data_IF_321368784620
#
_entry.id   IF_321368784620
#
_cell.length_a   1.000
_cell.length_b   1.000
_cell.length_c   1.000
_cell.angle_alpha   90.00
_cell.angle_beta   90.00
_cell.angle_gamma   90.00
#
_symmetry.space_group_name_H-M   'P 1'
#
loop_
_entity.id
_entity.type
_entity.pdbx_description
1 polymer ?
#
# COMPACT_ATOMS: atom_id res chain seq x y z
N UNK A 1 31.09 -62.53 41.56
CA UNK A 1 30.38 -61.62 42.32
C UNK A 1 30.56 -59.92 42.30
N UNK A 2 30.34 -59.44 41.13
CA UNK A 2 30.59 -57.91 41.58
C UNK A 2 29.56 -57.29 43.01
N UNK A 3 30.54 -56.67 43.90
CA UNK A 3 29.49 -56.27 44.94
C UNK A 3 27.92 -55.41 44.33
N UNK A 4 27.19 -55.66 45.16
CA UNK A 4 25.67 -54.21 44.82
C UNK A 4 26.50 -52.89 44.30
N UNK A 5 26.93 -52.50 45.21
CA UNK A 5 27.73 -51.07 45.35
C UNK A 5 28.09 -50.63 44.17
N UNK A 6 28.69 -51.59 43.45
CA UNK A 6 29.90 -51.28 42.33
C UNK A 6 28.86 -51.43 40.68
N UNK A 7 27.42 -52.01 41.03
CA UNK A 7 26.33 -51.91 40.39
C UNK A 7 25.87 -50.76 40.10
N UNK A 8 25.35 -50.02 41.14
CA UNK A 8 24.53 -48.89 41.27
C UNK A 8 25.81 -47.51 41.09
N UNK A 9 27.01 -48.01 41.11
CA UNK A 9 27.95 -46.78 40.84
C UNK A 9 27.99 -46.99 38.82
N UNK A 10 27.88 -47.80 38.56
CA UNK A 10 28.42 -48.45 36.87
C UNK A 10 27.13 -47.52 36.17
N UNK A 11 25.52 -47.94 36.91
CA UNK A 11 24.15 -47.51 36.85
C UNK A 11 24.36 -46.00 36.79
N UNK A 12 24.65 -44.99 37.73
CA UNK A 12 24.52 -43.39 37.78
C UNK A 12 25.40 -42.88 36.95
N UNK A 13 26.34 -43.87 36.84
CA UNK A 13 27.73 -42.97 35.65
C UNK A 13 27.31 -43.48 33.87
N UNK A 14 26.46 -44.21 33.76
CA UNK A 14 25.73 -44.27 32.46
C UNK A 14 24.83 -43.64 32.45
N UNK A 15 23.81 -43.17 33.65
CA UNK A 15 23.01 -42.09 33.44
C UNK A 15 23.42 -40.43 33.60
N UNK A 16 24.52 -40.33 33.74
CA UNK A 16 25.10 -39.24 33.87
C UNK A 16 25.42 -38.75 32.74
N UNK A 17 26.36 -40.14 31.90
CA UNK A 17 27.29 -39.70 30.43
C UNK A 17 25.74 -39.27 29.59
N UNK A 18 24.36 -40.03 29.44
CA UNK A 18 23.96 -40.04 28.65
C UNK A 18 23.01 -38.81 29.05
N UNK A 19 22.83 -38.45 30.04
CA UNK A 19 22.16 -37.16 30.13
C UNK A 19 23.16 -35.87 29.63
N UNK A 20 24.65 -35.56 29.63
CA UNK A 20 25.56 -34.97 29.35
C UNK A 20 25.46 -35.18 28.00
N UNK A 21 25.35 -36.45 27.53
CA UNK A 21 25.16 -36.65 25.66
C UNK A 21 24.12 -35.93 25.01
N UNK A 22 23.18 -36.13 25.94
CA UNK A 22 21.69 -35.55 25.31
C UNK A 22 21.97 -33.54 25.15
N UNK A 23 22.25 -32.91 26.47
CA UNK A 23 22.53 -32.02 26.87
C UNK A 23 23.56 -31.15 25.85
N UNK A 24 24.66 -32.07 24.97
CA UNK A 24 25.31 -31.76 23.95
C UNK A 24 24.63 -31.66 22.64
N UNK A 25 23.91 -32.63 22.15
CA UNK A 25 23.32 -32.76 21.13
C UNK A 25 21.89 -31.84 21.05
N UNK A 26 21.24 -31.17 22.04
CA UNK A 26 20.27 -30.12 21.90
C UNK A 26 21.08 -28.77 21.94
N UNK A 27 22.46 -28.54 22.30
CA UNK A 27 23.66 -27.45 22.00
C UNK A 27 23.53 -27.41 20.63
N UNK A 28 23.70 -28.28 19.76
CA UNK A 28 23.93 -28.52 18.30
C UNK A 28 23.09 -27.27 17.54
N UNK A 29 23.84 -26.13 17.33
CA UNK A 29 23.02 -24.83 16.44
C UNK A 29 22.15 -25.78 15.41
N UNK A 30 21.19 -25.35 15.00
CA UNK A 30 20.24 -25.87 13.93
C UNK A 30 21.20 -25.61 12.49
N UNK A 31 20.81 -26.60 11.69
CA UNK A 31 22.20 -26.45 10.43
C UNK A 31 21.09 -25.26 9.84
N UNK A 32 22.43 -24.60 8.83
CA UNK A 32 22.03 -23.92 8.29
C UNK A 32 20.85 -23.78 7.32
N UNK A 33 20.11 -23.16 8.02
CA UNK A 33 18.47 -23.16 7.67
C UNK A 33 18.48 -22.92 6.29
N UNK A 34 16.90 -23.73 6.33
CA UNK A 34 15.92 -23.98 5.22
C UNK A 34 16.48 -22.70 4.62
N UNK A 35 16.74 -22.94 3.26
CA UNK A 35 16.92 -21.94 1.63
C UNK A 35 15.23 -21.59 1.79
N UNK A 36 14.91 -20.22 2.36
CA UNK A 36 13.34 -19.32 2.59
C UNK A 36 13.55 -19.02 0.79
N UNK A 37 12.31 -20.12 0.33
CA UNK A 37 11.85 -19.62 -0.92
C UNK A 37 11.41 -19.03 -0.75
N UNK A 38 11.57 -17.99 -1.97
CA UNK A 38 10.41 -16.75 -2.11
C UNK A 38 8.89 -17.12 -2.22
N UNK A 39 8.03 -16.00 -1.93
CA UNK A 39 6.57 -17.32 -2.31
C UNK A 39 6.60 -16.68 -3.40
N UNK A 40 5.97 -17.59 -4.63
CA UNK A 40 5.22 -17.50 -5.45
C UNK A 40 4.07 -16.74 -5.57
N UNK A 41 3.81 -15.85 -6.46
CA UNK A 41 2.37 -14.99 -6.40
C UNK A 41 1.56 -15.71 -8.10
N UNK A 42 0.24 -15.70 -7.55
CA UNK A 42 -0.62 -15.93 -8.94
C UNK A 42 -1.62 -14.93 -8.82
N UNK A 43 -2.36 -14.41 -10.42
CA UNK A 43 -2.70 -13.69 -10.44
C UNK A 43 -4.33 -14.20 -9.10
N UNK A 44 -5.13 -13.20 -9.26
CA UNK A 44 -6.23 -13.43 -9.10
C UNK A 44 -7.10 -12.42 -9.98
N UNK A 45 -7.99 -13.07 -10.85
CA UNK A 45 -8.60 -12.24 -11.72
C UNK A 45 -10.37 -11.94 -11.46
N UNK A 46 -10.85 -12.28 -10.20
CA UNK A 46 -11.99 -11.71 -9.57
C UNK A 46 -11.46 -10.40 -8.81
N UNK A 47 -10.52 -10.06 -8.92
CA UNK A 47 -10.02 -8.76 -7.93
C UNK A 47 -9.75 -7.64 -8.95
N UNK A 48 -10.07 -6.49 -8.92
CA UNK A 48 -11.25 -6.20 -7.79
C UNK A 48 -12.40 -6.41 -8.11
N UNK A 49 -13.83 -6.31 -7.08
CA UNK A 49 -14.92 -6.80 -7.92
C UNK A 49 -15.55 -5.78 -8.88
N UNK A 50 -16.77 -5.92 -9.49
CA UNK A 50 -16.80 -4.76 -10.63
C UNK A 50 -17.68 -3.64 -10.07
N UNK A 51 -16.97 -2.12 -10.40
CA UNK A 51 -17.30 -1.07 -9.78
C UNK A 51 -19.07 -0.53 -9.77
N UNK A 52 -19.19 0.16 -8.97
CA UNK A 52 -20.68 0.30 -9.33
C UNK A 52 -21.02 1.72 -10.25
N UNK A 53 -22.11 1.98 -10.14
CA UNK A 53 -22.65 3.22 -11.25
C UNK A 53 -21.85 3.29 -12.86
N UNK A 54 -21.35 2.02 -13.15
CA UNK A 54 -21.06 1.90 -14.12
C UNK A 54 -19.65 3.11 -14.16
N UNK A 55 -18.64 3.12 -13.14
CA UNK A 55 -17.64 3.57 -13.21
C UNK A 55 -16.41 2.89 -13.96
N UNK A 56 -15.52 3.81 -14.24
CA UNK A 56 -14.03 2.95 -15.05
C UNK A 56 -12.97 4.12 -14.73
N UNK A 57 -11.82 3.25 -14.77
CA UNK A 57 -11.02 4.11 -14.05
C UNK A 57 -9.87 4.64 -15.12
N UNK A 58 -9.56 5.59 -15.18
CA UNK A 58 -8.39 6.40 -16.11
C UNK A 58 -7.24 5.97 -15.87
N UNK A 59 -6.00 5.94 -16.06
CA UNK A 59 -4.68 5.32 -15.44
C UNK A 59 -4.63 4.99 -13.79
N UNK A 60 -4.55 3.93 -13.83
CA UNK A 60 -4.33 3.84 -12.45
C UNK A 60 -2.57 4.23 -12.06
N UNK A 61 -2.14 4.56 -11.56
CA UNK A 61 -1.00 5.19 -11.27
C UNK A 61 -0.29 5.24 -10.09
N UNK A 62 -1.35 5.45 -8.93
CA UNK A 62 -0.67 5.28 -7.18
C UNK A 62 -1.65 3.88 -6.47
N UNK A 63 -0.74 3.06 -6.11
CA UNK A 63 -1.53 2.12 -4.86
C UNK A 63 -0.66 2.23 -3.73
N UNK A 64 -1.68 1.88 -3.24
CA UNK A 64 -0.81 1.62 -1.22
C UNK A 64 -1.73 0.52 -0.46
N UNK A 65 -1.33 -0.04 0.10
CA UNK A 65 -1.99 -1.08 1.22
C UNK A 65 -1.74 -0.10 2.83
N UNK A 66 -3.29 0.15 3.63
CA UNK A 66 -3.14 0.65 4.82
C UNK A 66 -3.00 -0.67 5.71
N UNK A 67 -3.08 -0.07 7.20
CA UNK A 67 -2.96 -1.26 7.88
C UNK A 67 -4.23 -2.15 8.46
N UNK A 68 -5.67 -1.46 8.04
CA UNK A 68 -6.29 -2.95 7.54
C UNK A 68 -6.35 -3.63 6.31
N UNK A 69 -5.24 -3.57 5.96
CA UNK A 69 -5.17 -4.44 4.68
C UNK A 69 -6.23 -4.00 3.14
N UNK A 70 -6.81 -2.76 3.32
CA UNK A 70 -7.51 -2.14 2.49
C UNK A 70 -6.22 -1.64 1.45
N UNK A 71 -6.74 -1.66 0.21
CA UNK A 71 -6.07 -1.67 -1.65
C UNK A 71 -6.51 -0.07 -2.09
N UNK A 72 -5.78 0.97 -1.53
CA UNK A 72 -6.15 2.32 -2.21
C UNK A 72 -5.32 2.61 -3.61
N UNK A 73 -6.00 3.08 -4.48
CA UNK A 73 -5.64 3.80 -5.90
C UNK A 73 -5.85 5.13 -5.89
N UNK A 74 -5.16 5.50 -6.52
CA UNK A 74 -5.49 6.79 -7.21
C UNK A 74 -5.06 6.31 -8.71
N UNK A 75 -6.14 7.48 -9.51
CA UNK A 75 -6.45 6.95 -10.88
C UNK A 75 -6.28 8.34 -11.52
N UNK A 76 -6.15 8.88 -12.49
CA UNK A 76 -6.10 9.50 -13.45
C UNK A 76 -7.35 10.21 -13.97
N UNK A 77 -8.45 9.50 -13.15
CA UNK A 77 -9.98 9.96 -13.62
C UNK A 77 -10.29 10.58 -15.75
N UNK A 78 -10.93 11.27 -15.22
CA UNK A 78 -11.65 11.17 -16.89
C UNK A 78 -10.35 11.81 -17.91
N UNK A 79 -9.70 12.38 -17.02
CA UNK A 79 -8.56 13.12 -18.15
C UNK A 79 -7.89 12.21 -19.23
N UNK A 80 -7.77 10.69 -18.60
CA UNK A 80 -7.09 10.04 -19.33
C UNK A 80 -8.18 8.81 -19.91
N UNK A 81 -9.53 9.04 -20.19
CA UNK A 81 -10.04 7.87 -20.48
C UNK A 81 -10.58 8.55 -21.91
N UNK A 82 -10.62 8.03 -23.34
CA UNK A 82 -11.47 8.28 -24.27
C UNK A 82 -12.76 8.25 -24.67
N UNK A 83 -13.22 9.51 -25.62
CA UNK A 83 -14.70 9.99 -25.33
C UNK A 83 -15.59 8.63 -25.51
N UNK A 84 -15.41 7.11 -26.40
CA UNK A 84 -16.04 6.16 -26.66
C UNK A 84 -16.00 5.39 -25.29
N UNK A 85 -15.14 5.31 -24.23
CA UNK A 85 -14.81 5.18 -22.90
C UNK A 85 -15.86 6.12 -21.92
N UNK A 86 -16.10 6.98 -22.10
CA UNK A 86 -17.15 7.86 -21.42
C UNK A 86 -18.21 8.35 -21.60
N UNK A 87 -18.88 7.48 -22.55
CA UNK A 87 -20.05 8.00 -23.58
C UNK A 87 -21.13 8.58 -22.52
N UNK A 88 -21.45 8.34 -21.55
CA UNK A 88 -22.51 8.79 -20.76
C UNK A 88 -22.39 10.46 -20.14
N UNK A 89 -20.84 10.74 -20.17
CA UNK A 89 -20.37 11.93 -19.62
C UNK A 89 -20.12 13.24 -20.82
N UNK A 90 -20.48 12.70 -22.21
CA UNK A 90 -20.20 13.95 -22.88
C UNK A 90 -21.80 14.47 -23.32
N UNK A 91 -21.60 15.81 -24.05
CA UNK A 91 -22.85 16.38 -24.28
C UNK A 91 -23.15 16.43 -25.73
N UNK A 92 -23.81 16.10 -26.41
CA UNK A 92 -24.82 15.03 -26.56
C UNK A 92 -23.99 13.91 -25.78
N UNK A 93 -24.80 12.56 -25.30
CA UNK A 93 -24.21 11.27 -24.30
C UNK A 93 -24.56 10.69 -25.62
N UNK A 94 -23.44 9.88 -25.91
CA UNK A 94 -22.94 8.60 -26.95
C UNK A 94 -23.62 7.34 -26.69
N UNK A 95 -23.90 7.30 -25.24
CA UNK A 95 -24.11 6.19 -24.58
C UNK A 95 -24.81 5.91 -23.57
N UNK A 96 -25.56 5.01 -22.58
CA UNK A 96 -26.02 4.84 -21.37
C UNK A 96 -24.68 5.01 -20.34
N UNK A 97 -23.46 4.43 -20.33
CA UNK A 97 -22.20 4.33 -20.15
C UNK A 97 -21.22 4.48 -20.71
N UNK A 98 -20.12 5.20 -20.27
CA UNK A 98 -19.39 5.01 -18.48
C UNK A 98 -19.45 6.13 -18.04
N UNK A 99 -18.90 6.17 -17.13
CA UNK A 99 -18.45 7.64 -16.03
C UNK A 99 -16.77 7.20 -15.60
N UNK A 100 -16.42 8.08 -15.86
CA UNK A 100 -15.23 8.18 -14.44
C UNK A 100 -15.22 7.66 -12.80
N UNK A 101 -14.84 7.19 -12.82
CA UNK A 101 -14.73 6.49 -11.56
C UNK A 101 -14.02 8.10 -10.38
N UNK A 102 -14.86 8.32 -9.21
CA UNK A 102 -13.69 9.27 -8.23
C UNK A 102 -12.40 8.99 -8.19
N UNK A 103 -11.29 10.02 -8.46
CA UNK A 103 -10.25 9.74 -8.21
C UNK A 103 -9.51 8.63 -7.63
N UNK A 104 -9.96 8.58 -6.39
CA UNK A 104 -9.48 7.93 -4.80
C UNK A 104 -10.41 6.34 -4.71
N UNK A 105 -9.91 5.47 -4.63
CA UNK A 105 -11.14 4.42 -4.80
C UNK A 105 -10.17 3.31 -3.17
N UNK A 106 -10.48 2.77 -2.61
CA UNK A 106 -10.40 1.60 -1.57
C UNK A 106 -10.98 0.96 -2.05
N UNK A 107 -10.60 -0.53 -1.66
CA UNK A 107 -10.83 -1.98 -1.74
C UNK A 107 -10.52 -2.68 -0.75
N UNK A 108 -11.77 -3.44 -0.06
CA UNK A 108 -11.12 -4.18 0.71
C UNK A 108 -10.74 -5.68 0.59
N UNK A 109 -9.68 -6.41 1.08
CA UNK A 109 -8.91 -7.76 0.37
C UNK A 109 -9.80 -8.49 0.07
N UNK A 110 -11.34 -8.46 -0.28
CA UNK A 110 -11.89 -9.52 -1.00
C UNK A 110 -12.38 -8.48 -1.82
N UNK A 111 -11.76 -7.57 -2.46
CA UNK A 111 -12.32 -6.69 -3.70
C UNK A 111 -13.32 -5.86 -3.56
N UNK A 112 -13.82 -5.49 -2.50
CA UNK A 112 -15.03 -4.81 -2.53
C UNK A 112 -14.80 -3.04 -2.76
N UNK A 113 -15.45 -2.55 -3.16
CA UNK A 113 -15.36 -0.88 -3.08
C UNK A 113 -15.77 -0.52 -1.48
N UNK A 114 -15.19 0.07 -0.78
CA UNK A 114 -15.50 0.44 0.34
C UNK A 114 -15.66 1.41 0.62
N UNK A 115 -14.49 2.37 0.08
CA UNK A 115 -14.75 3.64 -0.39
C UNK A 115 -14.40 4.52 -1.13
N UNK A 116 -14.64 5.57 -2.08
CA UNK A 116 -14.52 6.25 -2.93
C UNK A 116 -14.27 8.16 -2.18
N UNK A 117 -13.51 9.04 -3.25
CA UNK A 117 -13.92 10.39 -2.73
C UNK A 117 -12.30 11.48 -3.86
N UNK A 118 -12.46 12.47 -3.54
CA UNK A 118 -11.61 13.00 -4.32
C UNK A 118 -11.96 14.38 -5.73
N UNK A 119 -11.01 14.93 -6.08
CA UNK A 119 -11.14 15.71 -7.56
C UNK A 119 -11.07 16.95 -6.62
N UNK A 120 -11.06 18.09 -7.59
CA UNK A 120 -11.24 19.56 -7.22
C UNK A 120 -12.37 19.40 -6.14
N UNK A 121 -11.82 20.68 -5.25
CA UNK A 121 -13.19 21.33 -4.34
C UNK A 121 -12.27 22.07 -3.78
N UNK A 122 -13.36 23.06 -2.71
CA UNK A 122 -13.05 24.16 -1.81
C UNK A 122 -11.22 24.05 -0.82
N UNK A 123 -10.37 24.95 -0.80
CA UNK A 123 -9.75 25.15 0.22
C UNK A 123 -8.47 24.70 -0.30
N UNK A 124 -8.17 23.60 -1.49
CA UNK A 124 -6.77 23.16 -2.03
C UNK A 124 -7.16 23.08 -3.49
N UNK A 125 -5.82 22.79 -3.82
CA UNK A 125 -5.23 22.73 -5.67
C UNK A 125 -5.01 21.17 -5.91
N UNK A 126 -6.27 20.74 -6.34
CA UNK A 126 -5.87 19.33 -6.65
C UNK A 126 -5.36 19.19 -8.04
N UNK A 127 -4.44 17.87 -8.07
CA UNK A 127 -3.17 17.79 -8.62
C UNK A 127 -3.89 17.86 -9.93
N UNK A 128 -3.17 18.35 -11.58
CA UNK A 128 -3.45 17.81 -12.81
C UNK A 128 -3.52 16.86 -13.13
N UNK A 129 -2.83 16.19 -12.62
CA UNK A 129 -2.44 14.77 -13.04
C UNK A 129 -2.14 13.85 -11.95
N UNK A 130 -2.98 12.86 -11.23
CA UNK A 130 -3.05 12.27 -10.11
C UNK A 130 -1.60 11.35 -10.62
N UNK A 131 -0.79 10.97 -8.95
CA UNK A 131 0.62 10.16 -9.21
C UNK A 131 0.75 9.57 -7.84
N UNK A 132 1.13 9.72 -6.91
CA UNK A 132 1.64 8.99 -5.40
C UNK A 132 0.12 9.04 -4.85
N UNK A 133 -0.20 8.15 -4.28
CA UNK A 133 -0.97 8.41 -3.00
C UNK A 133 0.00 7.03 -1.56
N UNK A 134 -0.37 7.57 -0.85
CA UNK A 134 -0.27 7.10 0.61
C UNK A 134 -1.32 7.18 1.94
N UNK A 135 -1.19 6.29 2.82
CA UNK A 135 -1.29 6.45 4.00
C UNK A 135 -0.80 6.09 5.06
N UNK A 136 -0.55 7.05 6.00
CA UNK A 136 0.30 7.03 7.05
C UNK A 136 -0.06 6.82 8.33
N UNK A 137 0.57 6.05 8.97
CA UNK A 137 0.38 5.53 10.28
C UNK A 137 -0.48 6.31 11.27
N UNK A 138 -0.83 7.46 10.81
CA UNK A 138 -1.73 8.54 11.77
C UNK A 138 -3.45 8.13 11.29
N UNK A 139 -3.61 7.60 9.39
CA UNK A 139 -4.47 7.34 8.95
C UNK A 139 -4.74 8.18 7.96
N UNK A 140 -4.26 9.20 7.55
CA UNK A 140 -4.03 10.08 6.48
C UNK A 140 -3.60 9.64 5.21
N UNK A 141 -4.00 10.67 4.40
CA UNK A 141 -3.90 10.25 2.78
C UNK A 141 -3.14 10.80 2.11
N UNK A 142 -2.15 11.15 1.86
CA UNK A 142 -1.31 11.97 0.78
C UNK A 142 -1.60 11.54 -0.74
N UNK A 143 -1.48 12.71 -1.04
CA UNK A 143 -1.46 12.67 -2.70
C UNK A 143 -0.36 13.67 -3.30
N UNK A 144 -0.03 13.02 -4.26
CA UNK A 144 0.95 13.50 -5.27
C UNK A 144 0.64 13.79 -6.64
N UNK A 145 1.03 14.81 -7.08
CA UNK A 145 0.74 14.99 -8.82
C UNK A 145 2.22 15.29 -9.83
N UNK A 146 1.39 15.07 -11.49
CA UNK A 146 2.22 14.36 -11.98
C UNK A 146 2.13 15.75 -13.18
N UNK A 147 0.79 16.78 -13.45
CA UNK A 147 0.95 17.83 -13.96
C UNK A 147 1.99 18.62 -14.42
N UNK A 148 1.86 19.35 -15.39
CA UNK A 148 3.33 20.46 -15.87
C UNK A 148 3.62 21.36 -14.57
N UNK A 149 2.11 21.94 -13.71
CA UNK A 149 2.29 22.94 -13.37
C UNK A 149 2.34 22.20 -11.40
N UNK A 150 2.24 20.87 -11.01
CA UNK A 150 1.60 19.97 -9.97
C UNK A 150 2.81 20.13 -8.92
N UNK A 151 2.90 20.96 -7.66
CA UNK A 151 4.00 21.55 -7.28
C UNK A 151 3.54 21.71 -5.63
N UNK A 152 2.42 20.97 -5.36
CA UNK A 152 1.93 21.16 -4.23
C UNK A 152 1.46 19.14 -3.55
N UNK A 153 1.62 19.25 -3.14
CA UNK A 153 1.11 17.87 -2.04
C UNK A 153 -0.10 17.96 -1.08
N UNK A 154 -0.98 17.12 -1.38
CA UNK A 154 -1.87 17.36 -0.56
C UNK A 154 -2.11 16.26 0.81
N UNK A 155 -2.96 16.35 1.82
CA UNK A 155 -3.31 15.33 2.92
C UNK A 155 -4.67 15.44 3.08
N UNK A 156 -5.42 14.69 3.12
CA UNK A 156 -7.12 14.46 3.42
C UNK A 156 -7.15 13.16 5.03
N UNK A 157 -7.99 13.32 5.41
CA UNK A 157 -8.56 11.69 6.46
C UNK A 157 -8.49 11.10 5.69
N UNK A 158 -9.00 9.80 5.91
CA UNK A 158 -9.18 8.48 5.03
C UNK A 158 -10.26 9.22 4.28
N UNK A 159 -11.25 9.64 4.82
CA UNK A 159 -12.81 10.15 4.59
C UNK A 159 -12.98 10.97 3.40
N UNK A 160 -11.69 11.54 2.43
CA UNK A 160 -11.33 12.57 1.87
C UNK A 160 -11.47 14.01 2.22
N UNK A 161 -11.75 14.38 3.62
CA UNK A 161 -11.89 15.73 4.30
C UNK A 161 -10.10 16.21 4.10
N UNK A 162 -10.07 17.48 3.20
CA UNK A 162 -8.90 18.19 3.65
C UNK A 162 -8.37 18.37 4.76
N UNK A 163 -7.48 18.39 5.14
CA UNK A 163 -6.05 18.57 6.55
C UNK A 163 -5.18 19.61 6.01
N UNK A 164 -4.19 19.48 4.92
CA UNK A 164 -3.74 20.01 4.37
C UNK A 164 -3.11 19.89 3.12
N UNK A 165 -1.89 21.20 2.57
CA UNK A 165 -1.13 21.53 1.42
C UNK A 165 -0.25 21.56 1.86
N UNK A 166 0.64 21.35 0.96
CA UNK A 166 2.18 22.20 1.26
C UNK A 166 2.66 22.26 -0.56
N UNK A 167 3.17 23.35 -0.73
CA UNK A 167 3.47 24.07 -2.37
C UNK A 167 1.98 24.64 -2.88
N UNK A 168 2.42 24.69 -3.64
CA UNK A 168 1.18 25.55 -4.61
C UNK A 168 1.15 25.38 -5.93
N UNK A 169 0.09 25.09 -6.63
CA UNK A 169 0.26 24.68 -8.27
C UNK A 169 0.99 25.90 -8.96
N UNK A 170 1.88 25.47 -9.58
CA UNK A 170 2.75 26.63 -10.29
C UNK A 170 3.65 27.00 -9.52
N UNK A 171 3.96 26.68 -8.39
CA UNK A 171 4.73 27.60 -7.41
C UNK A 171 6.68 26.81 -7.66
N UNK A 172 6.55 26.21 -8.15
CA UNK A 172 8.03 25.24 -8.36
C UNK A 172 8.91 26.74 -8.88
N UNK A 173 9.73 26.90 -8.09
CA UNK A 173 10.81 27.77 -8.39
C UNK A 173 12.83 27.02 -8.79
N UNK A 174 12.53 25.65 -8.86
CA UNK A 174 13.07 24.75 -9.52
C UNK A 174 14.27 23.87 -7.98
N UNK A 175 15.63 22.94 -8.46
CA UNK A 175 15.51 22.54 -7.54
C UNK A 175 15.82 23.00 -6.07
N UNK A 176 16.29 24.34 -5.71
CA UNK A 176 16.16 24.92 -4.30
C UNK A 176 15.20 25.29 -4.01
N UNK A 177 14.13 25.36 -4.30
CA UNK A 177 13.07 25.91 -3.91
C UNK A 177 12.44 25.03 -2.65
N UNK A 178 12.36 25.64 -1.60
CA UNK A 178 12.25 24.95 0.14
C UNK A 178 10.90 24.80 -0.01
N UNK A 179 10.07 25.53 -0.46
CA UNK A 179 8.26 25.39 -0.39
C UNK A 179 7.63 24.66 -1.28
N UNK A 180 7.85 24.38 -2.31
CA UNK A 180 7.37 23.78 -3.67
C UNK A 180 7.97 22.47 -4.38
N UNK A 181 7.38 21.36 -4.39
CA UNK A 181 8.02 20.68 -5.39
C UNK A 181 7.64 20.68 -6.53
N UNK A 182 8.20 19.36 -7.29
CA UNK A 182 8.29 19.46 -9.03
C UNK A 182 7.89 18.20 -9.48
N UNK A 183 6.89 18.17 -9.77
CA UNK A 183 5.19 16.55 -10.30
C UNK A 183 5.98 15.64 -9.32
N UNK A 184 5.49 15.60 -8.10
CA UNK A 184 5.78 14.77 -6.69
C UNK A 184 5.20 13.28 -6.91
N UNK A 185 6.09 12.92 -7.19
CA UNK A 185 5.69 10.54 -7.98
C UNK A 185 5.35 10.16 -6.68
N UNK A 186 5.91 10.41 -4.97
CA UNK A 186 5.61 9.40 -4.32
C UNK A 186 5.95 10.03 -2.99
N UNK A 187 5.44 9.66 -1.96
CA UNK A 187 5.25 10.47 -0.87
C UNK A 187 5.67 8.88 0.12
N UNK A 188 5.89 9.31 1.17
CA UNK A 188 6.23 8.06 2.25
C UNK A 188 6.22 9.03 3.82
N UNK A 189 5.63 8.95 4.97
CA UNK A 189 5.88 9.76 6.47
C UNK A 189 6.78 8.52 7.04
N UNK A 190 7.81 9.27 7.69
CA UNK A 190 8.32 8.13 8.95
C UNK A 190 7.36 7.92 10.20
N UNK A 191 7.28 7.18 11.07
CA UNK A 191 7.05 7.26 12.33
C UNK A 191 8.16 7.72 12.89
N UNK A 192 7.05 8.56 14.34
CA UNK A 192 8.46 8.50 14.96
C UNK A 192 8.42 7.27 15.89
N UNK A 193 9.75 7.08 16.07
CA UNK A 193 10.38 6.12 17.13
C UNK A 193 10.03 6.31 18.53
#
# INVERSE_FOLDING_TARGET
MAKPKQAVAAFLALVAILGCTQSILDRQPAAPGETVQAPVFEVDPLWPKPLPNHWLLGMTIGVWVDEQDNVWIVHRGGATLNNNERGAELNPPTGECCRAAPPVLVFDPAGNLVRHWGGPGPGYEWPQSNHGIFVDYKGNVWIGGNGEKDAQILKFTRDGKFLMQVGRLGGNKGSNDLENFGRAAKIFVDAKT
#
